data_IF_595091321976
#
_entry.id   IF_595091321976
#
_cell.length_a   1.000
_cell.length_b   1.000
_cell.length_c   1.000
_cell.angle_alpha   90.00
_cell.angle_beta   90.00
_cell.angle_gamma   90.00
#
_symmetry.space_group_name_H-M   'P 1'
#
loop_
_entity.id
_entity.type
_entity.pdbx_description
1 polymer ?
#
# COMPACT_ATOMS: atom_id res chain seq x y z
N UNK A 1 25.25 -10.29 -18.13
CA UNK A 1 23.77 -9.54 -18.20
C UNK A 1 22.72 -9.36 -17.56
N UNK A 2 22.71 -8.33 -16.48
CA UNK A 2 21.37 -8.41 -16.14
C UNK A 2 20.71 -7.66 -16.08
N UNK A 3 19.77 -7.05 -16.76
CA UNK A 3 19.33 -5.48 -16.69
C UNK A 3 18.21 -5.26 -15.56
N UNK A 4 18.90 -4.74 -14.05
CA UNK A 4 17.38 -4.81 -13.41
C UNK A 4 16.75 -3.60 -13.84
N UNK A 5 15.27 -3.90 -14.55
CA UNK A 5 14.60 -2.98 -14.55
C UNK A 5 14.11 -2.30 -13.67
N UNK A 6 14.72 -1.30 -13.02
CA UNK A 6 13.75 -0.58 -11.97
C UNK A 6 12.63 0.10 -12.67
N UNK A 7 11.82 -0.28 -12.00
CA UNK A 7 10.14 0.34 -13.02
C UNK A 7 10.01 1.62 -12.15
N UNK A 8 10.37 2.82 -13.04
CA UNK A 8 9.89 4.27 -12.88
C UNK A 8 8.79 4.71 -11.84
N UNK A 9 9.75 4.44 -10.63
CA UNK A 9 8.67 5.05 -9.10
C UNK A 9 8.98 6.80 -9.71
N UNK A 10 7.65 6.80 -9.85
CA UNK A 10 7.64 8.41 -10.82
C UNK A 10 7.40 9.26 -9.31
N UNK A 11 8.26 9.83 -8.86
CA UNK A 11 8.34 11.09 -8.00
C UNK A 11 7.71 10.91 -6.74
N UNK A 12 8.03 9.85 -5.73
CA UNK A 12 7.51 9.62 -4.70
C UNK A 12 7.93 10.49 -3.59
N UNK A 13 8.12 11.37 -3.06
CA UNK A 13 8.28 12.13 -1.81
C UNK A 13 7.75 11.37 -0.78
N UNK A 14 9.44 10.87 -0.28
CA UNK A 14 8.81 10.17 1.23
C UNK A 14 8.28 10.87 2.69
N UNK A 15 7.41 10.09 2.94
CA UNK A 15 6.66 10.93 4.19
C UNK A 15 7.89 11.53 5.20
N UNK A 16 8.17 12.53 5.71
CA UNK A 16 9.17 13.16 6.47
C UNK A 16 8.62 12.34 8.04
N UNK A 17 7.89 11.89 8.29
CA UNK A 17 7.20 11.30 9.55
C UNK A 17 6.79 10.05 9.65
N UNK A 18 6.36 9.49 8.31
CA UNK A 18 5.13 8.43 8.11
C UNK A 18 3.60 8.66 8.51
N UNK A 19 3.43 10.04 8.46
CA UNK A 19 2.29 10.05 9.14
C UNK A 19 1.28 11.07 7.06
N UNK A 20 0.34 10.20 6.88
CA UNK A 20 0.21 10.90 5.66
C UNK A 20 -1.11 12.31 5.96
N UNK A 21 -0.49 13.65 5.03
CA UNK A 21 -1.10 14.43 5.35
C UNK A 21 -2.60 14.38 5.07
N UNK A 22 -3.58 15.04 6.02
CA UNK A 22 -4.91 15.34 6.66
C UNK A 22 -6.02 14.97 5.18
N UNK A 23 -5.85 16.09 3.96
CA UNK A 23 -6.55 15.56 2.64
C UNK A 23 -6.09 14.27 2.17
N UNK A 24 -4.91 13.41 2.55
CA UNK A 24 -5.16 12.84 1.91
C UNK A 24 -5.66 11.38 2.18
N UNK A 25 -5.92 11.49 3.95
CA UNK A 25 -6.15 10.74 5.32
C UNK A 25 -7.52 10.84 4.65
N UNK A 26 -8.56 12.38 4.89
CA UNK A 26 -9.77 12.40 4.64
C UNK A 26 -10.29 11.84 3.10
N UNK A 27 -9.41 11.51 1.78
CA UNK A 27 -9.88 10.99 0.48
C UNK A 27 -9.94 9.26 0.77
N UNK A 28 -8.49 9.31 0.78
CA UNK A 28 -8.56 7.77 1.15
C UNK A 28 -9.67 7.21 2.01
N UNK A 29 -10.10 7.75 3.07
CA UNK A 29 -11.59 7.18 4.10
C UNK A 29 -12.56 7.41 2.74
N UNK A 30 -12.90 8.46 2.32
CA UNK A 30 -13.80 8.55 1.77
C UNK A 30 -14.15 7.20 0.57
N UNK A 31 -12.72 6.75 -0.06
CA UNK A 31 -12.60 5.78 -1.09
C UNK A 31 -12.42 4.76 -0.68
N UNK A 32 -12.14 4.44 1.14
CA UNK A 32 -12.70 3.35 1.18
C UNK A 32 -14.05 2.91 2.16
N UNK A 33 -14.97 3.74 1.46
CA UNK A 33 -16.18 3.84 2.26
C UNK A 33 -17.39 3.29 1.41
N UNK A 34 -16.22 3.06 -0.12
CA UNK A 34 -17.20 3.33 -0.97
C UNK A 34 -17.19 4.61 -2.24
N UNK A 35 -16.63 5.54 -1.70
CA UNK A 35 -17.06 6.91 -3.06
C UNK A 35 -16.87 6.86 -3.93
N UNK A 36 -17.17 6.79 -5.30
CA UNK A 36 -16.59 6.99 -6.98
C UNK A 36 -16.21 8.39 -7.29
N UNK A 37 -15.02 8.57 -6.93
CA UNK A 37 -14.48 9.63 -7.75
C UNK A 37 -14.18 9.13 -9.36
N UNK A 38 -14.81 9.82 -9.76
CA UNK A 38 -14.88 10.13 -11.76
C UNK A 38 -14.00 11.48 -11.86
N UNK A 39 -13.03 11.07 -12.41
CA UNK A 39 -11.83 12.32 -13.34
C UNK A 39 -12.87 13.29 -13.67
N UNK A 40 -13.58 13.07 -14.55
CA UNK A 40 -14.76 13.56 -15.59
C UNK A 40 -15.89 14.75 -14.60
N UNK A 41 -16.02 14.35 -13.47
CA UNK A 41 -17.06 14.88 -12.44
C UNK A 41 -15.93 15.52 -11.64
N UNK A 42 -15.07 15.21 -11.17
CA UNK A 42 -14.04 15.85 -10.14
C UNK A 42 -12.58 16.67 -10.34
N UNK A 43 -12.93 17.05 -11.09
CA UNK A 43 -11.73 17.38 -11.69
C UNK A 43 -10.78 18.44 -11.22
N UNK A 44 -10.85 19.34 -10.53
CA UNK A 44 -10.30 19.83 -9.72
C UNK A 44 -9.52 19.07 -8.52
N UNK A 45 -10.49 18.13 -8.14
CA UNK A 45 -9.90 17.25 -6.71
C UNK A 45 -8.70 16.13 -7.46
N UNK A 46 -8.91 15.85 -9.11
CA UNK A 46 -7.67 15.22 -9.57
C UNK A 46 -6.45 16.21 -9.53
N UNK A 47 -6.34 17.29 -9.76
CA UNK A 47 -5.61 18.51 -9.69
C UNK A 47 -4.63 18.23 -8.53
N UNK A 48 -5.35 18.06 -7.46
CA UNK A 48 -4.88 18.14 -5.86
C UNK A 48 -3.57 17.22 -5.52
N UNK A 49 -2.80 17.47 -5.31
CA UNK A 49 -1.45 16.29 -5.36
C UNK A 49 -1.66 15.13 -4.07
N UNK A 50 -2.17 15.51 -3.21
CA UNK A 50 -2.96 14.91 -1.66
C UNK A 50 -4.16 14.04 -1.98
N UNK A 51 -4.76 14.58 -2.56
CA UNK A 51 -6.14 13.25 -3.79
C UNK A 51 -5.29 12.45 -4.80
N UNK A 52 -4.61 12.91 -5.61
CA UNK A 52 -4.08 12.04 -6.48
C UNK A 52 -3.29 10.80 -5.42
N UNK A 53 -2.67 11.45 -4.61
CA UNK A 53 -1.95 9.68 -3.49
C UNK A 53 -2.94 9.15 -2.89
N UNK A 54 -3.62 9.63 -2.44
CA UNK A 54 -4.54 8.98 -1.71
C UNK A 54 -5.58 8.03 -2.93
N UNK A 55 -5.65 8.42 -3.49
CA UNK A 55 -6.07 7.57 -4.99
C UNK A 55 -4.93 6.33 -5.07
N UNK A 56 -4.02 6.89 -5.55
CA UNK A 56 -2.91 6.11 -5.63
C UNK A 56 -2.67 4.69 -4.70
N UNK A 57 -2.79 5.47 -3.49
CA UNK A 57 -2.09 4.57 -2.55
C UNK A 57 -3.71 3.54 -2.31
N UNK A 58 -4.75 4.41 -2.25
CA UNK A 58 -5.81 3.31 -2.21
C UNK A 58 -5.57 2.18 -3.53
N UNK A 59 -5.47 2.45 -4.74
CA UNK A 59 -5.56 1.40 -5.65
C UNK A 59 -4.09 0.54 -5.57
N UNK A 60 -3.01 0.98 -4.72
CA UNK A 60 -2.33 0.19 -5.16
C UNK A 60 -2.04 -0.62 -3.77
N UNK A 61 -3.01 -0.80 -2.55
CA UNK A 61 -3.46 -1.60 -1.45
C UNK A 61 -4.33 -2.67 -1.98
N UNK A 62 -5.85 -2.17 -2.71
CA UNK A 62 -6.36 -2.95 -3.33
C UNK A 62 -5.73 -3.86 -4.34
N UNK A 63 -4.97 -3.72 -4.98
CA UNK A 63 -3.71 -4.48 -5.86
C UNK A 63 -2.79 -4.90 -5.28
N UNK A 64 -2.26 -5.07 -4.23
CA UNK A 64 -1.53 -5.68 -3.41
C UNK A 64 -2.68 -7.02 -2.79
N UNK A 65 -3.76 -6.50 -2.30
CA UNK A 65 -4.66 -7.53 -1.66
C UNK A 65 -5.48 -8.46 -2.43
N UNK A 66 -5.59 -8.10 -3.93
CA UNK A 66 -5.73 -8.97 -4.85
C UNK A 66 -4.50 -9.78 -5.08
N UNK A 67 -4.09 -9.44 -5.80
CA UNK A 67 -2.23 -10.52 -5.21
C UNK A 67 -2.06 -11.37 -4.37
N UNK A 68 -1.96 -11.22 -3.33
CA UNK A 68 -2.25 -12.00 -1.98
C UNK A 68 -3.60 -12.99 -2.22
N UNK A 69 -4.28 -12.48 -1.99
CA UNK A 69 -5.88 -13.74 -2.11
C UNK A 69 -6.15 -14.14 -3.17
N UNK A 70 -5.07 -14.19 -4.32
CA UNK A 70 -4.90 -14.73 -5.67
C UNK A 70 -3.65 -16.01 -5.87
N UNK A 71 -2.73 -15.01 -4.81
CA UNK A 71 -1.24 -16.10 -5.07
C UNK A 71 -0.61 -15.91 -4.12
N UNK A 72 -1.51 -16.26 -2.65
CA UNK A 72 -1.11 -16.36 -1.37
C UNK A 72 -0.50 -17.94 -0.84
N UNK A 73 -0.29 -18.53 -1.76
CA UNK A 73 1.10 -19.52 -1.58
C UNK A 73 2.40 -19.38 -1.76
N UNK A 74 2.42 -18.57 -3.05
CA UNK A 74 4.08 -17.98 -3.56
C UNK A 74 4.10 -16.87 -2.48
N UNK A 75 3.77 -16.47 -1.33
CA UNK A 75 4.02 -15.02 -0.61
C UNK A 75 5.02 -15.04 0.10
N UNK A 76 6.06 -14.59 -0.17
CA UNK A 76 7.30 -14.35 1.15
C UNK A 76 7.08 -13.34 1.59
N UNK A 77 7.34 -13.01 3.21
CA UNK A 77 7.05 -11.59 3.53
C UNK A 77 8.50 -11.26 4.28
N UNK A 78 9.05 -10.51 4.29
CA UNK A 78 10.14 -9.70 4.60
C UNK A 78 10.54 -8.73 5.03
N UNK A 79 11.18 -8.47 6.77
CA UNK A 79 11.52 -7.04 7.18
C UNK A 79 12.46 -6.97 6.56
N UNK A 80 12.76 -5.40 6.18
CA UNK A 80 13.69 -4.46 5.73
C UNK A 80 14.40 -3.98 6.26
N UNK A 81 15.53 -4.34 7.19
CA UNK A 81 16.33 -3.28 7.64
C UNK A 81 16.80 -2.24 7.34
N UNK A 82 17.30 -2.38 6.12
CA UNK A 82 17.91 -0.95 5.31
C UNK A 82 17.35 -0.92 3.87
N UNK A 83 15.91 -0.54 3.88
CA UNK A 83 14.79 -0.67 2.77
C UNK A 83 15.60 0.50 1.85
N UNK A 84 14.82 0.08 0.77
CA UNK A 84 15.24 0.82 -0.63
C UNK A 84 14.69 2.48 -0.91
N UNK A 85 13.39 2.22 -0.12
CA UNK A 85 12.77 3.55 0.06
C UNK A 85 12.62 3.50 1.52
N UNK A 86 12.70 4.92 1.75
CA UNK A 86 12.25 5.34 3.40
C UNK A 86 11.21 4.99 3.88
N UNK A 87 11.41 4.58 4.78
CA UNK A 87 9.33 4.25 5.44
C UNK A 87 8.86 2.70 4.94
N UNK A 88 9.57 2.01 3.83
CA UNK A 88 8.39 1.32 3.75
C UNK A 88 9.59 -0.11 3.80
N UNK A 89 9.31 -0.48 5.44
CA UNK A 89 10.32 -1.83 5.69
C UNK A 89 9.87 -2.80 5.53
N UNK A 90 8.84 -3.33 5.13
CA UNK A 90 7.98 -4.86 4.71
C UNK A 90 7.98 -4.65 3.32
N UNK A 91 8.80 -6.03 2.28
CA UNK A 91 8.83 -6.57 1.52
C UNK A 91 7.75 -7.75 1.09
N UNK A 92 6.77 -7.23 0.71
CA UNK A 92 5.80 -8.52 0.21
C UNK A 92 6.28 -9.36 -1.35
N UNK A 93 7.05 -10.46 -1.91
CA UNK A 93 7.05 -11.22 -2.66
C UNK A 93 6.47 -11.72 -2.63
N UNK A 94 5.89 -11.69 -4.53
CA UNK A 94 4.36 -12.55 -4.71
C UNK A 94 4.90 -13.29 -6.18
N UNK A 95 4.68 -14.33 -5.89
CA UNK A 95 4.94 -15.57 -7.30
C UNK A 95 4.22 -15.27 -8.20
N UNK A 96 4.13 -15.10 -9.33
CA UNK A 96 2.65 -15.87 -10.35
C UNK A 96 3.33 -16.90 -11.30
N UNK A 97 3.09 -18.49 -10.29
CA UNK A 97 3.66 -19.05 -11.11
C UNK A 97 3.06 -19.95 -12.40
N UNK A 98 1.69 -19.39 -13.02
CA UNK A 98 1.50 -19.51 -14.84
C UNK A 98 2.28 -18.19 -15.45
N UNK A 99 2.60 -17.35 -15.27
CA UNK A 99 3.21 -16.22 -15.68
C UNK A 99 4.83 -16.67 -15.76
N UNK A 100 5.45 -17.17 -14.63
CA UNK A 100 6.75 -17.09 -14.68
C UNK A 100 7.48 -15.97 -13.86
N UNK A 101 6.34 -15.15 -13.41
CA UNK A 101 6.75 -13.52 -12.84
C UNK A 101 6.39 -13.65 -11.88
N UNK A 102 7.77 -12.28 -11.02
CA UNK A 102 7.21 -11.96 -9.32
C UNK A 102 6.81 -10.24 -9.38
N UNK A 103 6.10 -10.10 -8.39
CA UNK A 103 5.92 -8.73 -8.02
C UNK A 103 6.53 -8.47 -6.64
N UNK A 104 7.27 -7.29 -6.31
CA UNK A 104 7.44 -7.08 -5.05
C UNK A 104 6.75 -5.97 -5.01
N UNK A 105 6.16 -5.98 -3.63
CA UNK A 105 5.27 -5.27 -3.14
C UNK A 105 6.16 -4.69 -1.57
N UNK A 106 6.65 -2.96 -1.68
CA UNK A 106 6.91 -2.39 -0.33
C UNK A 106 6.13 -1.56 0.06
N UNK A 107 5.65 -1.99 1.66
CA UNK A 107 4.72 -1.16 2.28
C UNK A 107 6.15 -0.40 3.57
N UNK A 108 5.05 0.75 4.31
CA UNK A 108 5.23 0.72 5.64
C UNK A 108 4.14 0.02 6.24
N UNK A 109 4.77 0.69 8.04
CA UNK A 109 3.96 0.30 8.95
C UNK A 109 2.82 1.00 8.89
N UNK A 110 2.49 2.20 8.46
CA UNK A 110 0.85 2.44 8.19
C UNK A 110 -0.16 1.94 6.98
N UNK A 111 0.71 1.52 6.14
CA UNK A 111 0.14 1.19 5.00
C UNK A 111 -0.15 -0.38 4.66
N UNK A 112 0.54 -0.81 6.07
CA UNK A 112 0.50 -2.35 6.57
C UNK A 112 -1.30 -2.49 7.49
N UNK A 113 -1.08 -0.97 8.29
CA UNK A 113 -2.44 -1.07 9.33
C UNK A 113 -3.31 -0.75 8.66
N UNK A 114 -3.41 0.10 7.06
CA UNK A 114 -4.57 0.20 6.70
C UNK A 114 -5.20 -1.28 5.68
N UNK A 115 -4.03 -1.91 5.12
CA UNK A 115 -4.02 -3.33 4.62
C UNK A 115 -4.72 -4.20 5.45
N UNK A 116 -4.32 -4.22 6.64
CA UNK A 116 -5.15 -4.96 7.80
C UNK A 116 -6.36 -4.67 8.31
N UNK A 117 -6.72 -3.67 8.27
CA UNK A 117 -8.18 -3.01 8.52
C UNK A 117 -9.27 -3.16 6.82
N UNK A 118 -8.66 -2.94 6.29
CA UNK A 118 -9.60 -3.46 4.61
C UNK A 118 -9.44 -4.58 4.70
N UNK A 119 -8.42 -5.69 4.80
CA UNK A 119 -8.74 -6.87 4.81
C UNK A 119 -8.19 -7.57 5.47
N UNK A 120 -9.00 -7.96 6.35
CA UNK A 120 -8.43 -9.14 7.68
C UNK A 120 -7.69 -10.63 7.16
N UNK A 121 -8.31 -10.81 6.43
CA UNK A 121 -7.70 -12.55 5.95
C UNK A 121 -6.32 -12.05 5.36
N UNK A 122 -6.45 -11.07 4.39
CA UNK A 122 -4.56 -10.42 3.98
C UNK A 122 -4.10 -10.42 5.43
N UNK A 123 -4.40 -9.76 6.44
CA UNK A 123 -3.63 -9.62 7.55
C UNK A 123 -3.00 -10.55 8.31
N UNK A 124 -3.55 -12.07 8.49
CA UNK A 124 -3.35 -13.16 8.74
C UNK A 124 -2.65 -13.99 7.96
N UNK A 125 -2.52 -14.10 6.60
CA UNK A 125 -1.63 -14.42 5.96
C UNK A 125 -0.82 -14.35 6.00
N UNK A 126 -0.52 -12.38 6.02
CA UNK A 126 0.86 -11.71 6.15
C UNK A 126 1.68 -11.92 7.47
N UNK A 127 1.34 -12.33 8.31
CA UNK A 127 1.32 -12.83 9.87
C UNK A 127 1.98 -14.26 9.90
N UNK A 128 0.98 -14.94 9.34
CA UNK A 128 1.81 -16.49 9.32
C UNK A 128 2.87 -16.74 8.10
N UNK A 129 3.20 -15.77 7.62
CA UNK A 129 4.18 -15.53 6.70
C UNK A 129 5.40 -14.88 7.36
N UNK A 130 4.96 -14.02 8.27
CA UNK A 130 6.58 -13.36 9.33
C UNK A 130 6.60 -14.25 10.38
N UNK A 131 5.33 -15.04 10.86
CA UNK A 131 5.85 -15.95 12.34
C UNK A 131 5.75 -15.04 13.08
N UNK A 132 5.04 -14.01 13.06
CA UNK A 132 4.88 -12.68 14.09
C UNK A 132 3.74 -12.21 13.79
N UNK A 133 3.29 -11.13 14.84
CA UNK A 133 1.99 -10.43 14.91
C UNK A 133 2.46 -8.99 13.93
N UNK A 134 1.83 -8.24 12.84
CA UNK A 134 2.17 -7.54 12.05
C UNK A 134 2.49 -6.21 12.94
N UNK A 135 3.55 -5.61 13.08
CA UNK A 135 4.44 -4.24 13.56
C UNK A 135 3.06 -2.83 13.09
N UNK A 136 1.49 -2.63 13.39
CA UNK A 136 0.66 -1.96 12.77
C UNK A 136 0.92 -0.73 13.76
N UNK A 137 1.08 0.17 12.96
CA UNK A 137 0.98 1.63 13.16
C UNK A 137 -0.46 2.32 13.63
N UNK A 138 -0.50 3.52 14.37
CA UNK A 138 -1.65 3.22 15.02
C UNK A 138 -2.01 4.60 13.62
N UNK A 139 -3.46 4.24 13.04
CA UNK A 139 -4.35 4.86 12.69
C UNK A 139 -4.53 6.33 13.10
N UNK A 140 -4.49 7.67 12.48
CA UNK A 140 -4.30 8.71 12.62
C UNK A 140 -6.05 8.77 12.70
N UNK A 141 -6.85 9.30 14.18
CA UNK A 141 -8.35 9.76 14.38
C UNK A 141 -9.05 10.51 13.30
N UNK A 142 -9.87 10.62 13.10
CA UNK A 142 -10.61 11.32 12.39
C UNK A 142 -10.61 12.68 13.32
N UNK A 143 -10.34 13.65 12.76
CA UNK A 143 -10.35 15.18 13.47
C UNK A 143 -11.95 15.09 12.93
N UNK A 144 -12.81 15.68 13.94
CA UNK A 144 -14.05 16.00 13.98
C UNK A 144 -13.85 17.70 13.71
N UNK A 145 -13.40 18.21 12.34
CA UNK A 145 -13.68 19.41 11.40
C UNK A 145 -14.67 19.81 11.50
#
# INVERSE_FOLDING_TARGET
>A
MGRSIAQSVVGWTPMIDGTPHPTTLRVLRALRAGARLSRNRHFVLYEDPHTRRAIALHRYLRSVVKDVEAHGDGLVVERLERPAVPGRRFALQIRFPRLHGRRVAYLSAFELSLLAEDAPHVAQVLEACLGEPLPLAPLPRPTDD
#
